data_IF_051220111954
#
_entry.id   IF_051220111954
#
_cell.length_a   1.000
_cell.length_b   1.000
_cell.length_c   1.000
_cell.angle_alpha   90.00
_cell.angle_beta   90.00
_cell.angle_gamma   90.00
#
_symmetry.space_group_name_H-M   'P 1'
#
loop_
_entity.id
_entity.type
_entity.pdbx_description
1 polymer ?
#
# COMPACT_ATOMS: atom_id res chain seq x y z
N UNK A 1 8.76 -7.08 -14.46
CA UNK A 1 7.74 -6.25 -14.34
C UNK A 1 8.14 -4.74 -13.36
N UNK A 2 8.10 -3.85 -14.71
CA UNK A 2 8.18 -2.65 -14.33
C UNK A 2 7.46 -1.73 -12.92
N UNK A 3 8.08 -1.25 -12.13
CA UNK A 3 7.56 -0.75 -10.95
C UNK A 3 6.15 0.67 -11.70
N UNK A 4 5.85 0.94 -12.74
CA UNK A 4 5.01 1.93 -13.42
C UNK A 4 3.53 1.67 -13.59
N UNK A 5 4.36 -0.18 -14.47
CA UNK A 5 2.97 -0.86 -14.85
C UNK A 5 2.43 -1.69 -13.43
N UNK A 6 3.61 -2.05 -12.64
CA UNK A 6 2.80 -2.45 -11.02
C UNK A 6 1.83 -1.41 -10.53
N UNK A 7 2.45 0.52 -10.83
CA UNK A 7 1.58 1.17 -10.18
C UNK A 7 0.06 1.23 -11.00
N UNK A 8 0.28 1.37 -12.08
CA UNK A 8 -0.99 1.49 -13.03
C UNK A 8 -1.78 0.12 -13.06
N UNK A 9 -1.51 -1.01 -12.63
CA UNK A 9 -2.85 -2.39 -12.39
C UNK A 9 -2.97 -2.19 -10.89
N UNK A 10 -2.10 -1.55 -10.18
CA UNK A 10 -2.81 -1.42 -8.30
C UNK A 10 -3.78 -0.09 -8.99
N UNK A 11 -3.60 1.41 -9.27
CA UNK A 11 -4.39 2.27 -9.59
C UNK A 11 -5.62 1.62 -10.52
N UNK A 12 -5.86 0.77 -11.11
CA UNK A 12 -7.20 0.38 -11.66
C UNK A 12 -7.66 -1.02 -10.99
N UNK A 13 -6.85 -1.83 -9.58
CA UNK A 13 -6.91 -2.68 -8.89
C UNK A 13 -8.23 -1.88 -7.89
N UNK A 14 -7.69 -0.77 -7.16
CA UNK A 14 -8.57 0.29 -5.78
C UNK A 14 -9.66 0.92 -6.79
N UNK A 15 -9.93 0.93 -7.50
CA UNK A 15 -11.08 1.48 -8.08
C UNK A 15 -12.29 0.85 -8.27
N UNK A 16 -12.01 -0.66 -8.15
CA UNK A 16 -13.20 -1.80 -7.74
C UNK A 16 -13.83 -1.46 -6.35
N UNK A 17 -15.11 -1.53 -6.86
CA UNK A 17 -16.69 -1.38 -5.50
C UNK A 17 -16.54 -2.53 -4.81
N UNK A 18 -16.58 -2.69 -3.78
CA UNK A 18 -16.28 -3.90 -3.19
C UNK A 18 -17.79 -4.10 -2.13
N UNK A 19 -18.33 -4.96 -1.75
CA UNK A 19 -19.56 -4.85 -0.50
C UNK A 19 -18.90 -5.09 0.45
N UNK A 20 -19.47 -4.71 1.68
CA UNK A 20 -19.53 -5.47 3.34
C UNK A 20 -18.17 -5.10 3.74
N UNK A 21 -17.53 -3.71 2.99
CA UNK A 21 -16.74 -3.22 3.81
C UNK A 21 -17.27 -1.92 4.78
N UNK A 22 -16.81 -2.04 5.88
CA UNK A 22 -17.12 -0.62 6.63
C UNK A 22 -17.20 1.13 6.29
N UNK A 23 -17.38 1.88 6.50
CA UNK A 23 -17.54 3.28 6.12
C UNK A 23 -16.14 3.58 6.57
N UNK A 24 -16.21 4.99 6.00
CA UNK A 24 -15.13 5.90 6.42
C UNK A 24 -14.49 6.30 8.13
N UNK A 25 -15.81 6.49 8.70
CA UNK A 25 -15.44 6.00 10.28
C UNK A 25 -14.47 4.94 11.09
N UNK A 26 -14.34 3.92 9.98
CA UNK A 26 -13.45 2.90 10.50
C UNK A 26 -12.35 2.70 9.80
N UNK A 27 -11.62 3.36 8.99
CA UNK A 27 -10.57 3.39 7.79
C UNK A 27 -11.13 2.17 6.72
N UNK A 28 -12.03 2.59 6.50
CA UNK A 28 -13.02 0.86 5.49
C UNK A 28 -12.20 0.86 4.55
N UNK A 29 -11.52 1.89 3.82
CA UNK A 29 -11.44 1.23 2.61
C UNK A 29 -10.17 1.84 2.37
N UNK A 30 -8.51 1.75 2.85
CA UNK A 30 -7.39 2.62 2.55
C UNK A 30 -6.75 2.51 1.59
N UNK A 31 -5.76 3.39 1.07
CA UNK A 31 -4.63 3.12 0.33
C UNK A 31 -3.51 3.35 0.92
N UNK A 32 -2.34 1.92 0.33
CA UNK A 32 -1.28 2.35 1.69
C UNK A 32 -0.13 1.70 0.54
N UNK A 33 0.51 3.02 0.60
CA UNK A 33 2.21 2.72 -0.01
C UNK A 33 3.15 2.89 0.76
N UNK A 34 4.01 1.51 0.94
CA UNK A 34 5.24 1.43 1.60
C UNK A 34 6.62 1.01 1.34
N UNK A 35 7.41 1.87 1.94
CA UNK A 35 8.98 1.44 1.63
C UNK A 35 9.77 1.18 3.08
N UNK A 36 11.06 0.56 2.45
CA UNK A 36 11.87 0.29 3.88
C UNK A 36 12.40 -0.99 3.46
N UNK A 37 13.29 -1.50 4.64
CA UNK A 37 13.62 -3.30 4.88
C UNK A 37 13.15 -3.39 5.75
N UNK A 38 12.78 -4.62 5.96
CA UNK A 38 12.20 -5.50 7.62
C UNK A 38 12.54 -6.62 7.18
N UNK A 39 12.93 -7.13 8.59
CA UNK A 39 13.48 -8.35 8.77
C UNK A 39 13.13 -9.82 8.35
N UNK A 40 11.28 -9.40 8.15
CA UNK A 40 10.40 -10.94 7.78
C UNK A 40 10.99 -10.51 6.19
N UNK A 41 11.03 -9.82 5.58
CA UNK A 41 11.74 -10.08 3.98
C UNK A 41 13.48 -9.85 3.61
N UNK A 42 13.65 -10.57 4.84
CA UNK A 42 15.07 -10.45 4.53
C UNK A 42 15.90 -9.62 4.35
N UNK A 43 15.62 -8.80 4.99
CA UNK A 43 16.14 -7.16 4.72
C UNK A 43 16.49 -6.87 3.69
N UNK A 44 15.73 -6.73 2.38
CA UNK A 44 16.03 -6.46 1.52
C UNK A 44 14.59 -5.19 1.10
N UNK A 45 15.32 -4.49 0.13
CA UNK A 45 14.72 -2.89 -0.05
C UNK A 45 13.62 -3.47 -0.66
N UNK A 46 12.55 -2.97 0.02
CA UNK A 46 10.86 -3.51 -0.61
C UNK A 46 10.21 -1.87 -0.88
N UNK A 47 9.38 -1.97 -2.03
CA UNK A 47 8.35 -1.18 -2.18
C UNK A 47 7.20 -1.76 -2.13
N UNK A 48 5.60 -1.25 -1.82
CA UNK A 48 5.04 -2.11 -1.63
C UNK A 48 3.49 -1.06 -1.89
N UNK A 49 2.34 -1.49 -2.21
CA UNK A 49 1.20 -0.74 -2.71
C UNK A 49 0.42 -1.60 -2.05
N UNK A 50 -0.69 -1.23 -1.42
CA UNK A 50 -1.46 -1.99 -0.19
C UNK A 50 -2.68 -1.00 -0.43
N UNK A 51 -3.93 -2.30 -0.35
CA UNK A 51 -5.69 -1.94 -0.08
C UNK A 51 -5.71 -2.35 1.38
N UNK A 52 -5.46 -1.49 2.71
CA UNK A 52 -6.55 -1.57 3.75
C UNK A 52 -7.94 -2.03 3.67
N UNK A 53 -9.01 -2.95 4.17
CA UNK A 53 -10.12 -3.25 3.83
C UNK A 53 -10.50 -3.19 5.03
N UNK A 54 -11.43 -2.67 5.86
CA UNK A 54 -12.21 -3.43 7.32
C UNK A 54 -13.30 -3.53 7.20
N UNK A 55 -13.58 -4.97 7.24
CA UNK A 55 -14.81 -6.05 6.63
C UNK A 55 -15.32 -6.38 7.92
N UNK A 56 -16.89 -5.98 8.14
CA UNK A 56 -18.15 -6.48 8.68
C UNK A 56 -18.33 -7.76 8.91
N UNK A 57 -17.73 -8.42 9.95
CA UNK A 57 -17.33 -9.89 10.49
C UNK A 57 -18.18 -9.65 11.71
N UNK A 58 -18.80 -10.79 12.48
CA UNK A 58 -19.13 -10.60 13.71
C UNK A 58 -20.57 -10.34 13.72
N UNK A 59 -21.34 -10.34 14.99
CA UNK A 59 -22.66 -9.40 15.45
C UNK A 59 -22.30 -8.01 15.74
N UNK A 60 -22.50 -7.40 15.14
CA UNK A 60 -22.26 -5.50 15.30
C UNK A 60 -22.97 -4.83 16.44
N UNK A 61 -23.76 -6.05 16.98
CA UNK A 61 -24.60 -5.66 18.99
C UNK A 61 -23.50 -6.15 19.84
N UNK A 62 -22.34 -6.60 19.68
CA UNK A 62 -21.76 -6.77 20.70
C UNK A 62 -21.06 -5.36 21.40
N UNK A 63 -21.13 -5.08 22.15
CA UNK A 63 -20.44 -3.88 22.38
C UNK A 63 -18.48 -4.06 22.17
N UNK A 64 -18.31 -4.97 22.23
CA UNK A 64 -16.62 -4.94 21.85
C UNK A 64 -16.55 -5.27 20.33
N UNK A 65 -17.50 -5.16 19.40
CA UNK A 65 -17.40 -5.32 17.81
C UNK A 65 -16.33 -4.30 17.47
N UNK A 66 -15.44 -4.67 16.64
CA UNK A 66 -14.30 -3.95 15.71
C UNK A 66 -14.66 -4.87 14.32
N UNK A 67 -14.67 -4.61 13.26
CA UNK A 67 -14.22 -4.40 12.13
C UNK A 67 -12.78 -5.36 12.00
N UNK A 68 -13.27 -6.76 11.15
CA UNK A 68 -11.55 -7.14 10.63
C UNK A 68 -10.99 -6.42 9.59
N UNK A 69 -9.81 -5.93 9.98
CA UNK A 69 -8.45 -5.19 8.84
C UNK A 69 -8.17 -6.52 8.05
N UNK A 70 -8.23 -6.06 6.41
CA UNK A 70 -7.57 -6.82 5.49
C UNK A 70 -6.71 -6.45 4.93
N UNK A 71 -5.57 -6.84 4.17
CA UNK A 71 -4.37 -5.90 3.08
C UNK A 71 -4.23 -6.89 2.29
N UNK A 72 -4.66 -6.21 0.90
CA UNK A 72 -4.16 -6.84 -0.18
C UNK A 72 -2.94 -5.73 -0.72
N UNK A 73 -1.80 -6.79 -0.61
CA UNK A 73 -1.10 -5.77 -0.90
C UNK A 73 0.04 -6.79 -2.24
N UNK A 74 0.77 -5.80 -2.73
CA UNK A 74 1.88 -5.90 -4.13
C UNK A 74 3.23 -5.47 -3.44
N UNK A 75 3.74 -6.33 -3.28
CA UNK A 75 5.77 -6.55 -2.81
C UNK A 75 6.07 -5.96 -3.90
N UNK A 76 7.19 -5.77 -4.03
CA UNK A 76 8.14 -5.19 -4.84
C UNK A 76 9.48 -5.10 -3.99
N UNK A 77 10.29 -6.25 -4.48
CA UNK A 77 11.45 -6.32 -3.79
C UNK A 77 12.83 -6.14 -4.79
N UNK A 78 13.65 -5.22 -4.41
CA UNK A 78 14.83 -4.77 -5.23
C UNK A 78 16.23 -5.34 -4.84
N UNK A 79 17.24 -5.12 -5.13
CA UNK A 79 18.75 -5.98 -4.61
C UNK A 79 19.06 -4.44 -4.36
N UNK A 80 19.88 -4.80 -3.34
CA UNK A 80 20.89 -3.44 -2.80
C UNK A 80 21.49 -2.75 -3.89
N UNK A 81 21.28 -0.99 -3.73
CA UNK A 81 21.96 -0.54 -4.25
C UNK A 81 22.18 1.21 -3.57
N UNK A 82 23.30 1.41 -3.84
CA UNK A 82 23.61 3.00 -2.78
C UNK A 82 22.45 3.55 -3.40
N UNK A 83 22.13 4.08 -4.98
CA UNK A 83 20.63 4.86 -4.86
C UNK A 83 19.61 4.74 -3.47
N UNK A 84 19.67 3.59 -2.92
CA UNK A 84 18.79 3.77 -1.54
C UNK A 84 18.91 2.38 -0.82
N UNK A 85 20.50 2.72 -0.56
CA UNK A 85 21.05 2.22 0.94
C UNK A 85 20.60 3.16 1.94
N UNK A 86 19.96 4.20 2.26
CA UNK A 86 19.47 4.96 3.10
C UNK A 86 17.43 4.79 3.37
N UNK A 87 17.31 3.95 2.79
CA UNK A 87 15.73 4.12 2.25
C UNK A 87 15.17 4.05 3.70
N UNK A 88 15.83 3.05 4.93
CA UNK A 88 15.29 3.12 6.62
C UNK A 88 15.04 4.52 6.84
N UNK A 89 15.82 5.43 6.32
CA UNK A 89 15.86 6.92 7.13
C UNK A 89 15.37 7.56 5.81
N UNK A 90 14.37 7.27 5.23
CA UNK A 90 13.03 8.34 4.63
C UNK A 90 11.85 8.39 5.45
N UNK A 91 11.84 9.45 5.95
CA UNK A 91 11.21 9.88 7.50
C UNK A 91 9.84 9.80 7.08
N UNK A 92 9.40 9.10 6.21
CA UNK A 92 8.09 8.24 5.99
C UNK A 92 8.43 6.82 5.59
N UNK A 93 7.93 6.11 6.07
CA UNK A 93 7.50 4.27 5.78
C UNK A 93 6.10 3.85 5.08
N UNK A 94 5.29 4.67 5.49
CA UNK A 94 3.92 4.69 4.94
C UNK A 94 2.92 5.95 4.31
N UNK A 95 2.12 5.81 3.47
CA UNK A 95 1.29 6.78 3.52
C UNK A 95 0.37 6.70 4.62
N UNK A 96 -0.72 5.56 4.63
CA UNK A 96 -1.68 5.77 5.56
C UNK A 96 -2.86 6.38 5.40
N UNK A 97 -3.37 6.47 3.93
CA UNK A 97 -4.09 7.57 3.46
C UNK A 97 -5.46 6.73 3.37
N UNK A 98 -6.82 7.63 4.10
CA UNK A 98 -7.70 7.07 4.06
C UNK A 98 -8.58 7.58 2.59
N UNK A 99 -8.83 6.81 1.85
CA UNK A 99 -9.59 7.02 0.55
C UNK A 99 -10.73 6.44 0.01
N UNK A 100 -11.43 6.06 1.37
CA UNK A 100 -12.84 5.44 0.68
C UNK A 100 -13.73 5.69 -0.53
N UNK A 101 -13.87 7.00 -0.98
CA UNK A 101 -15.21 7.39 -1.95
C UNK A 101 -14.00 6.87 -3.20
N UNK A 102 -14.54 6.15 -4.21
CA UNK A 102 -13.92 5.35 -5.48
C UNK A 102 -14.38 6.72 -6.24
N UNK A 103 -13.43 6.47 -7.48
CA UNK A 103 -13.42 7.44 -8.96
C UNK A 103 -12.51 8.61 -8.30
N UNK A 104 -13.00 10.12 -8.65
CA UNK A 104 -12.08 11.04 -8.61
C UNK A 104 -11.57 11.66 -7.68
N UNK A 105 -12.34 10.87 -6.03
CA UNK A 105 -11.44 11.21 -4.85
C UNK A 105 -10.34 10.29 -4.86
N UNK A 106 -10.34 9.25 -4.83
CA UNK A 106 -9.17 7.93 -4.94
C UNK A 106 -8.43 8.05 -6.29
N UNK A 107 -8.94 8.59 -7.17
CA UNK A 107 -7.54 9.01 -8.46
C UNK A 107 -6.70 10.29 -7.99
N UNK A 108 -7.15 11.61 -7.30
CA UNK A 108 -6.60 12.69 -6.54
C UNK A 108 -5.90 12.15 -5.77
N UNK A 109 -6.17 11.26 -4.44
CA UNK A 109 -5.05 10.60 -3.64
C UNK A 109 -4.01 9.35 -4.38
N UNK A 110 -4.32 8.78 -5.11
CA UNK A 110 -3.25 8.11 -6.01
C UNK A 110 -1.88 8.82 -6.60
N UNK A 111 -2.83 10.06 -7.44
CA UNK A 111 -2.17 10.98 -8.09
C UNK A 111 -0.98 11.96 -6.98
N UNK A 112 -1.75 12.03 -5.76
CA UNK A 112 -0.69 12.70 -4.38
C UNK A 112 0.28 11.82 -4.24
N UNK A 113 0.20 10.03 -3.94
CA UNK A 113 0.80 9.07 -3.44
C UNK A 113 2.37 9.12 -4.72
N UNK A 114 2.00 8.90 -5.95
CA UNK A 114 2.88 8.71 -6.49
C UNK A 114 3.42 10.04 -6.79
N UNK A 115 2.83 11.19 -6.28
CA UNK A 115 3.92 12.95 -6.35
C UNK A 115 4.96 12.37 -5.05
N UNK A 116 4.26 11.51 -3.93
CA UNK A 116 5.20 11.62 -3.25
C UNK A 116 6.38 10.62 -3.17
N UNK A 117 5.92 9.54 -3.46
CA UNK A 117 7.08 8.46 -4.29
C UNK A 117 7.95 9.42 -5.28
N UNK A 118 7.92 10.20 -6.11
CA UNK A 118 8.66 10.79 -7.00
C UNK A 118 9.51 12.01 -6.07
N UNK A 119 9.09 12.44 -5.28
CA UNK A 119 9.87 13.65 -4.11
C UNK A 119 11.03 13.34 -3.28
N UNK A 120 11.18 12.18 -2.78
CA UNK A 120 12.47 11.11 -2.50
C UNK A 120 13.24 10.66 -3.65
N UNK A 121 14.49 11.15 -3.65
CA UNK A 121 15.57 10.59 -4.85
C UNK A 121 15.92 9.06 -4.43
N UNK A 122 15.64 8.06 -3.19
CA UNK A 122 15.67 6.61 -3.26
C UNK A 122 14.30 6.17 -4.12
N UNK A 123 13.33 6.88 -3.65
CA UNK A 123 12.03 6.10 -4.19
C UNK A 123 11.96 6.25 -5.52
N UNK A 124 12.23 7.49 -6.25
CA UNK A 124 12.25 7.95 -7.37
C UNK A 124 13.68 7.16 -8.49
N UNK A 125 14.25 6.40 -7.51
CA UNK A 125 15.36 5.46 -8.04
C UNK A 125 14.77 3.85 -7.80
N UNK A 126 14.26 3.68 -7.09
CA UNK A 126 13.57 2.14 -6.82
C UNK A 126 12.34 2.56 -7.69
N UNK A 127 11.36 3.67 -8.52
CA UNK A 127 10.46 3.88 -9.37
C UNK A 127 11.19 3.31 -10.60
N UNK A 128 12.43 3.44 -10.94
CA UNK A 128 12.58 3.38 -12.27
C UNK A 128 14.09 2.11 -12.76
N UNK A 129 13.55 1.60 -11.25
CA UNK A 129 14.65 0.17 -10.87
C UNK A 129 13.42 -1.15 -11.52
N UNK A 130 14.21 -2.24 -12.01
CA UNK A 130 13.46 -3.67 -12.10
C UNK A 130 13.51 -4.46 -10.65
N UNK A 131 12.44 -4.47 -9.95
CA UNK A 131 12.25 -5.50 -9.49
C UNK A 131 12.86 -7.04 -9.42
N UNK A 132 13.63 -7.63 -8.20
CA UNK A 132 14.16 -8.61 -8.80
C UNK A 132 13.70 -9.76 -8.02
N UNK A 133 12.05 -9.57 -6.94
CA UNK A 133 10.75 -10.27 -7.24
C UNK A 133 9.72 -9.48 -6.51
N UNK A 134 8.46 -10.25 -7.20
CA UNK A 134 7.31 -9.78 -6.61
C UNK A 134 6.89 -10.65 -5.74
N UNK A 135 5.07 -9.92 -4.95
CA UNK A 135 4.50 -11.08 -4.51
C UNK A 135 3.17 -10.18 -4.50
N UNK A 136 2.01 -11.04 -4.33
CA UNK A 136 0.69 -10.67 -4.01
C UNK A 136 0.12 -11.18 -2.47
N UNK A 137 -0.04 -10.79 -1.77
CA UNK A 137 -0.58 -11.43 -0.54
C UNK A 137 -2.15 -10.89 0.23
N UNK A 138 -2.88 -11.46 0.42
CA UNK A 138 -4.09 -10.79 1.03
C UNK A 138 -3.78 -11.66 2.35
N UNK A 139 -3.69 -11.02 3.39
CA UNK A 139 -3.06 -11.04 5.19
C UNK A 139 -4.32 -10.36 5.81
N UNK A 140 -5.03 -11.15 6.69
CA UNK A 140 -5.51 -10.56 7.90
C UNK A 140 -4.45 -9.36 8.97
N UNK A 141 -4.68 -8.47 9.55
CA UNK A 141 -3.94 -7.71 10.30
C UNK A 141 -5.08 -7.36 11.98
N UNK A 142 -4.81 -8.23 12.44
CA UNK A 142 -4.97 -8.54 14.00
C UNK A 142 -4.66 -8.06 15.18
#
# INVERSE_FOLDING_TARGET
MDVEAAWQAFEEFVQVSLTGIEGPESDGDCIIAQWGKWDWNEEQPTLSFGRQLAVSEGDRRDPGWQPAYWLVELELRFADDPAWSDIDSVGLQDTGIDAAEIGAPRTAVLADIHRLMHSYPQLAAMWRAQPVRSRVALERND
#
